data_IF_380363296177
#
_entry.id   IF_380363296177
#
_cell.length_a   1.000
_cell.length_b   1.000
_cell.length_c   1.000
_cell.angle_alpha   90.00
_cell.angle_beta   90.00
_cell.angle_gamma   90.00
#
_symmetry.space_group_name_H-M   'P 1'
#
loop_
_entity.id
_entity.type
_entity.pdbx_description
1 polymer ?
#
# COMPACT_ATOMS: atom_id res chain seq x y z
N UNK A 1 39.17 -25.33 16.37
CA UNK A 1 38.04 -25.07 15.88
C UNK A 1 36.85 -25.97 16.51
N UNK A 2 36.24 -25.01 17.73
CA UNK A 2 35.45 -25.26 18.27
C UNK A 2 33.69 -25.06 17.39
N UNK A 3 33.41 -26.24 17.07
CA UNK A 3 31.58 -26.93 16.73
C UNK A 3 30.37 -26.32 17.87
N UNK A 4 30.24 -24.99 17.86
CA UNK A 4 28.78 -24.78 18.65
C UNK A 4 27.89 -25.82 18.39
N UNK A 5 27.59 -26.13 18.98
CA UNK A 5 25.91 -27.15 19.11
C UNK A 5 25.30 -26.89 20.05
N UNK A 6 24.19 -26.24 19.58
CA UNK A 6 22.96 -25.38 20.54
C UNK A 6 22.40 -26.41 20.59
N UNK A 7 22.45 -26.79 22.09
CA UNK A 7 21.47 -27.44 22.73
C UNK A 7 20.09 -27.18 22.83
N UNK A 8 18.94 -27.92 22.44
CA UNK A 8 18.25 -27.51 22.71
C UNK A 8 17.16 -26.95 23.64
N UNK A 9 17.05 -26.06 23.84
CA UNK A 9 16.16 -25.76 25.08
C UNK A 9 14.73 -26.63 25.47
N UNK A 10 14.66 -26.97 26.92
CA UNK A 10 13.97 -27.83 27.61
C UNK A 10 12.87 -27.28 27.72
N UNK A 11 11.99 -25.95 26.78
CA UNK A 11 10.76 -25.84 26.74
C UNK A 11 10.38 -26.33 25.73
N UNK A 12 9.87 -27.84 25.95
CA UNK A 12 8.59 -28.45 25.11
C UNK A 12 7.24 -27.79 25.72
N UNK A 13 7.00 -26.43 25.31
CA UNK A 13 5.72 -26.09 25.11
C UNK A 13 4.61 -26.98 24.53
N UNK A 14 3.63 -27.07 25.29
CA UNK A 14 2.42 -28.32 24.93
C UNK A 14 1.80 -27.65 23.85
N UNK A 15 2.15 -28.75 22.83
CA UNK A 15 1.11 -28.48 21.56
C UNK A 15 -0.36 -27.45 21.34
N UNK A 16 0.08 -26.09 21.22
CA UNK A 16 -0.92 -25.07 20.96
C UNK A 16 -1.79 -25.97 19.63
N UNK A 17 -2.77 -26.76 19.99
CA UNK A 17 -3.98 -26.89 19.22
C UNK A 17 -4.76 -26.10 18.20
N UNK A 18 -4.71 -24.83 18.98
CA UNK A 18 -4.70 -23.53 17.85
C UNK A 18 -3.62 -23.24 16.75
N UNK A 19 -2.25 -23.31 16.78
CA UNK A 19 -1.52 -23.60 16.01
C UNK A 19 -1.44 -24.64 14.56
N UNK A 20 -1.82 -25.41 15.12
CA UNK A 20 -2.42 -26.62 13.98
C UNK A 20 -3.48 -26.56 13.21
N UNK A 21 -4.12 -26.04 14.16
CA UNK A 21 -5.75 -25.08 12.50
C UNK A 21 -5.15 -24.38 12.15
N UNK A 22 -4.10 -22.88 12.46
CA UNK A 22 -3.82 -22.16 11.79
C UNK A 22 -2.83 -22.25 10.41
N UNK A 23 -1.88 -23.22 10.65
CA UNK A 23 -0.90 -24.08 9.33
C UNK A 23 -1.67 -25.06 9.08
N UNK A 24 -3.12 -25.60 9.06
CA UNK A 24 -4.02 -26.24 7.96
C UNK A 24 -4.55 -25.35 7.32
N UNK A 25 -5.28 -24.53 7.94
CA UNK A 25 -5.77 -23.21 7.12
C UNK A 25 -5.28 -22.68 6.01
N UNK A 26 -3.79 -21.70 6.39
CA UNK A 26 -3.24 -21.27 5.12
C UNK A 26 -2.42 -22.46 4.29
N UNK A 27 -2.67 -23.97 4.75
CA UNK A 27 -2.12 -24.72 3.66
C UNK A 27 -3.80 -24.67 2.56
N UNK A 28 -5.00 -24.92 3.08
CA UNK A 28 -5.83 -24.93 2.09
C UNK A 28 -6.01 -23.79 1.21
N UNK A 29 -5.55 -22.21 2.07
CA UNK A 29 -5.59 -21.20 0.86
C UNK A 29 -4.55 -21.44 0.15
N UNK A 30 -3.29 -21.86 0.41
CA UNK A 30 -2.18 -21.64 -0.85
C UNK A 30 -3.00 -22.74 -1.53
N UNK A 31 -3.29 -24.04 -1.49
CA UNK A 31 -3.51 -24.89 -2.19
C UNK A 31 -4.70 -24.47 -3.12
N UNK A 32 -5.65 -24.08 -2.74
CA UNK A 32 -6.70 -23.04 -3.28
C UNK A 32 -6.93 -22.18 -4.29
N UNK A 33 -5.59 -21.55 -3.37
CA UNK A 33 -5.36 -20.48 -4.34
C UNK A 33 -4.39 -20.45 -5.69
N UNK A 34 -3.57 -21.72 -5.90
CA UNK A 34 -2.99 -22.15 -6.84
C UNK A 34 -4.20 -23.24 -7.46
N UNK A 35 -4.73 -23.44 -7.53
CA UNK A 35 -5.39 -24.67 -8.28
C UNK A 35 -7.29 -24.22 -8.67
N UNK A 36 -7.71 -23.15 -8.01
CA UNK A 36 -9.10 -22.64 -8.03
C UNK A 36 -9.35 -21.39 -8.96
N UNK A 37 -10.28 -21.30 -9.51
CA UNK A 37 -10.89 -20.43 -10.45
C UNK A 37 -11.65 -19.61 -9.53
N UNK A 38 -12.39 -20.05 -8.49
CA UNK A 38 -12.84 -19.44 -7.77
C UNK A 38 -11.99 -17.38 -7.09
N UNK A 39 -12.57 -16.52 -6.96
CA UNK A 39 -12.22 -14.95 -6.20
C UNK A 39 -11.79 -15.20 -4.82
N UNK A 40 -10.46 -14.60 -4.82
CA UNK A 40 -9.47 -14.84 -3.69
C UNK A 40 -10.83 -14.47 -2.42
N UNK A 41 -11.43 -13.87 -2.40
CA UNK A 41 -12.56 -13.03 -1.25
C UNK A 41 -13.56 -14.37 -1.01
N UNK A 42 -14.12 -15.04 -2.06
CA UNK A 42 -14.91 -16.51 -1.58
C UNK A 42 -14.10 -17.81 -1.68
N UNK A 43 -12.84 -17.90 -1.98
CA UNK A 43 -11.81 -19.21 -0.92
C UNK A 43 -11.63 -18.43 0.41
N UNK A 44 -11.41 -17.55 0.87
CA UNK A 44 -11.08 -16.56 2.03
C UNK A 44 -12.47 -17.15 2.98
N UNK A 45 -13.66 -16.77 2.52
CA UNK A 45 -15.03 -16.86 3.24
C UNK A 45 -15.41 -18.17 3.28
N UNK A 46 -15.36 -18.77 2.61
CA UNK A 46 -15.51 -20.39 2.85
C UNK A 46 -14.53 -20.94 3.41
N UNK A 47 -13.31 -20.97 3.30
CA UNK A 47 -12.37 -21.42 4.56
C UNK A 47 -12.11 -20.89 6.28
N UNK A 48 -12.61 -19.54 5.71
CA UNK A 48 -12.89 -18.93 7.54
C UNK A 48 -14.14 -19.48 8.19
N UNK A 49 -15.56 -19.92 7.36
CA UNK A 49 -16.59 -20.37 7.42
C UNK A 49 -16.31 -21.63 8.49
N UNK A 50 -15.08 -22.64 8.25
CA UNK A 50 -15.22 -23.96 8.75
C UNK A 50 -13.93 -23.67 9.86
N UNK A 51 -13.47 -22.15 10.05
CA UNK A 51 -12.88 -22.58 11.07
C UNK A 51 -13.59 -22.22 12.69
N UNK A 52 -12.98 -23.21 13.85
CA UNK A 52 -13.93 -22.94 15.19
C UNK A 52 -13.90 -21.78 15.81
N UNK A 53 -14.84 -20.69 16.23
CA UNK A 53 -14.35 -19.44 16.54
C UNK A 53 -13.10 -19.57 17.72
N UNK A 54 -13.10 -20.45 18.53
CA UNK A 54 -11.69 -20.56 19.86
C UNK A 54 -10.47 -19.91 18.58
N UNK A 55 -10.19 -20.19 17.28
CA UNK A 55 -9.24 -20.54 16.07
C UNK A 55 -9.10 -18.85 16.08
N UNK A 56 -10.49 -18.15 15.31
CA UNK A 56 -10.31 -16.83 14.88
C UNK A 56 -9.70 -15.71 15.75
N UNK A 57 -9.54 -15.70 17.07
CA UNK A 57 -8.65 -14.68 17.63
C UNK A 57 -7.21 -14.62 17.27
N UNK A 58 -6.55 -15.86 16.89
CA UNK A 58 -5.26 -16.10 16.96
C UNK A 58 -4.91 -15.95 15.14
N UNK A 59 -5.87 -15.67 14.59
CA UNK A 59 -6.04 -15.39 12.68
C UNK A 59 -4.97 -14.25 12.44
N UNK A 60 -4.37 -14.04 11.39
CA UNK A 60 -3.66 -13.10 10.76
C UNK A 60 -4.92 -12.20 10.34
N UNK A 61 -4.88 -11.04 9.83
CA UNK A 61 -5.79 -10.55 9.39
C UNK A 61 -6.41 -11.05 7.93
N UNK A 62 -7.16 -10.67 7.07
CA UNK A 62 -8.12 -10.90 6.33
C UNK A 62 -7.00 -10.54 5.53
N UNK A 63 -6.51 -9.67 4.94
CA UNK A 63 -5.67 -9.20 3.56
C UNK A 63 -4.02 -9.61 3.60
N UNK A 64 -3.83 -9.80 4.89
CA UNK A 64 -2.76 -11.12 5.16
C UNK A 64 -3.07 -12.46 4.53
N UNK A 65 -4.16 -13.22 4.87
CA UNK A 65 -4.56 -14.46 4.16
C UNK A 65 -5.32 -13.91 2.42
N UNK A 66 -5.19 -13.18 2.29
CA UNK A 66 -5.96 -12.94 1.02
C UNK A 66 -4.24 -12.43 0.07
N UNK A 67 -3.96 -11.99 0.60
CA UNK A 67 -2.37 -11.80 0.49
C UNK A 67 -1.89 -13.43 0.22
N UNK A 68 -2.02 -14.37 1.03
CA UNK A 68 -1.33 -15.89 0.98
C UNK A 68 -2.22 -16.49 -0.29
N UNK A 69 -3.52 -16.04 -0.36
CA UNK A 69 -3.99 -16.78 -1.53
C UNK A 69 -3.36 -16.15 -3.02
N UNK A 70 -3.00 -14.76 -2.80
CA UNK A 70 -2.34 -14.65 -4.37
C UNK A 70 -1.32 -14.28 -4.81
N UNK A 71 -0.39 -15.34 -3.68
CA UNK A 71 0.96 -15.53 -3.92
C UNK A 71 1.39 -17.02 -4.51
N UNK A 72 0.01 -17.89 -4.47
CA UNK A 72 0.30 -19.16 -4.92
C UNK A 72 -0.51 -18.95 -6.25
N UNK A 73 -1.37 -18.27 -6.51
CA UNK A 73 -1.77 -18.02 -7.85
C UNK A 73 -1.10 -17.77 -9.09
N UNK A 74 -1.21 -18.71 -10.16
CA UNK A 74 -0.04 -18.90 -11.16
C UNK A 74 0.35 -17.27 -12.15
N UNK A 75 1.78 -16.79 -12.05
CA UNK A 75 1.97 -15.59 -12.55
C UNK A 75 0.91 -15.56 -13.90
N UNK A 76 0.71 -14.33 -14.03
CA UNK A 76 -0.07 -13.59 -15.55
C UNK A 76 0.37 -14.70 -16.34
N UNK A 77 0.34 -15.49 -17.70
CA UNK A 77 0.98 -15.70 -18.41
C UNK A 77 1.54 -15.06 -19.52
N UNK A 78 3.34 -14.74 -19.77
CA UNK A 78 3.22 -13.09 -20.61
C UNK A 78 3.53 -13.92 -22.46
N UNK A 79 3.15 -12.85 -22.63
CA UNK A 79 3.17 -12.80 -24.07
C UNK A 79 4.56 -13.45 -24.81
N UNK A 80 4.31 -14.13 -26.20
CA UNK A 80 5.82 -14.17 -26.62
C UNK A 80 7.18 -13.83 -26.57
N UNK A 81 6.68 -12.25 -26.38
CA UNK A 81 7.96 -10.81 -26.09
C UNK A 81 7.88 -10.62 -24.57
N UNK A 82 7.26 -11.77 -23.86
CA UNK A 82 7.80 -11.29 -22.52
C UNK A 82 6.69 -10.19 -21.78
N UNK A 83 5.91 -10.30 -22.70
CA UNK A 83 4.83 -8.36 -22.26
C UNK A 83 3.47 -9.25 -21.30
N UNK A 84 3.22 -8.52 -20.28
CA UNK A 84 1.45 -8.64 -19.99
C UNK A 84 0.60 -8.83 -21.40
N UNK A 85 0.16 -9.79 -21.44
CA UNK A 85 -0.68 -10.30 -22.57
C UNK A 85 -2.28 -9.30 -22.57
N UNK A 86 -2.23 -8.60 -21.83
CA UNK A 86 -3.33 -7.81 -21.05
C UNK A 86 -3.96 -6.83 -22.03
N UNK A 87 -4.29 -7.08 -23.51
CA UNK A 87 -5.33 -5.72 -24.16
C UNK A 87 -5.49 -4.73 -23.22
N UNK A 88 -6.75 -5.53 -22.20
CA UNK A 88 -7.59 -4.34 -21.19
C UNK A 88 -6.50 -3.54 -21.04
N UNK A 89 -5.52 -3.54 -20.31
CA UNK A 89 -4.67 -2.63 -19.85
C UNK A 89 -3.46 -2.04 -20.66
N UNK A 90 -3.07 -1.96 -21.52
CA UNK A 90 -2.81 -1.39 -22.34
C UNK A 90 -3.42 -0.31 -23.06
N UNK A 91 -4.75 -0.09 -23.02
CA UNK A 91 -5.16 1.52 -23.52
C UNK A 91 -6.21 2.05 -22.20
N UNK A 92 -6.50 3.34 -22.21
CA UNK A 92 -7.84 3.80 -21.25
C UNK A 92 -9.26 3.28 -21.82
N UNK A 93 -10.43 3.41 -20.95
CA UNK A 93 -11.59 3.25 -21.44
C UNK A 93 -11.76 4.24 -22.24
N UNK A 94 -11.06 5.45 -22.54
CA UNK A 94 -10.97 6.07 -23.37
C UNK A 94 -10.19 6.10 -25.03
N UNK A 95 -9.33 5.09 -25.38
CA UNK A 95 -8.82 4.88 -26.06
C UNK A 95 -7.52 5.36 -26.03
N UNK A 96 -7.38 5.71 -25.38
CA UNK A 96 -5.24 6.68 -24.75
C UNK A 96 -4.79 5.12 -24.85
N UNK A 97 -3.16 5.17 -25.52
CA UNK A 97 -2.23 4.90 -25.04
C UNK A 97 -2.15 4.96 -23.26
N UNK A 98 -2.17 3.39 -22.65
CA UNK A 98 -1.42 4.18 -20.81
C UNK A 98 -0.41 3.35 -21.00
N UNK A 99 0.75 2.68 -22.02
CA UNK A 99 1.85 2.43 -21.53
C UNK A 99 2.53 3.04 -21.90
N UNK A 100 3.27 4.07 -21.29
CA UNK A 100 4.36 5.28 -21.27
C UNK A 100 5.77 4.67 -21.66
N UNK A 101 6.09 3.04 -21.04
CA UNK A 101 7.05 2.65 -21.23
C UNK A 101 7.24 0.98 -21.17
N UNK A 102 7.64 0.42 -21.31
CA UNK A 102 7.24 -1.19 -21.30
C UNK A 102 9.20 -1.81 -22.01
N UNK A 103 10.20 -2.80 -21.32
CA UNK A 103 11.04 -3.00 -21.01
C UNK A 103 10.64 -4.44 -20.26
N UNK A 104 11.81 -5.23 -20.82
CA UNK A 104 11.97 -6.74 -20.25
C UNK A 104 11.46 -6.98 -18.47
N UNK A 105 11.95 -5.47 -17.45
CA UNK A 105 12.40 -5.82 -16.23
C UNK A 105 11.02 -5.51 -16.17
N UNK A 106 10.22 -4.29 -16.59
CA UNK A 106 9.10 -3.26 -16.26
C UNK A 106 8.49 -2.58 -17.11
N UNK A 107 7.19 -2.22 -16.49
CA UNK A 107 6.47 -1.48 -17.02
C UNK A 107 5.38 -0.79 -16.62
N UNK A 108 5.35 0.93 -17.17
CA UNK A 108 5.26 2.17 -16.69
C UNK A 108 3.75 2.23 -17.48
N UNK A 109 2.68 2.56 -16.54
CA UNK A 109 0.91 2.79 -16.69
C UNK A 109 1.03 4.21 -16.71
N UNK A 110 0.89 4.61 -17.81
CA UNK A 110 0.55 5.97 -17.92
C UNK A 110 0.30 6.97 -19.45
N UNK A 111 -0.69 8.04 -19.02
CA UNK A 111 -0.95 8.42 -20.78
C UNK A 111 -0.30 9.95 -20.46
N UNK A 112 -0.27 10.57 -21.74
CA UNK A 112 0.39 11.41 -21.91
C UNK A 112 -0.08 12.74 -21.56
N UNK A 113 -1.29 12.63 -20.98
CA UNK A 113 -2.41 13.95 -20.94
C UNK A 113 -2.17 13.42 -19.05
N UNK A 114 -1.67 12.42 -18.62
CA UNK A 114 -1.54 12.55 -17.29
C UNK A 114 -0.26 12.97 -16.42
N UNK A 115 0.71 12.82 -17.52
CA UNK A 115 2.03 13.70 -17.69
C UNK A 115 1.82 15.01 -17.62
N UNK A 116 0.61 15.58 -18.02
CA UNK A 116 0.76 16.87 -17.93
C UNK A 116 -0.24 17.48 -17.02
N UNK A 117 -0.38 16.86 -15.91
CA UNK A 117 -1.48 17.31 -14.57
C UNK A 117 -0.16 18.40 -13.84
N UNK A 118 0.76 18.32 -14.05
CA UNK A 118 1.36 19.22 -14.00
C UNK A 118 1.85 20.35 -15.06
N UNK A 119 1.15 21.47 -15.25
CA UNK A 119 1.83 22.18 -16.37
C UNK A 119 2.93 22.56 -15.98
N UNK A 120 3.99 22.59 -17.22
CA UNK A 120 5.49 22.95 -17.80
C UNK A 120 6.04 24.04 -16.65
N UNK A 121 4.80 24.97 -15.93
CA UNK A 121 5.62 26.34 -15.37
C UNK A 121 5.70 26.18 -13.85
N UNK A 122 5.03 24.72 -13.40
CA UNK A 122 4.71 24.37 -12.22
C UNK A 122 6.09 23.05 -11.77
N UNK A 123 6.31 22.61 -10.90
CA UNK A 123 7.88 21.69 -10.51
C UNK A 123 6.32 20.44 -9.94
N UNK A 124 6.00 20.86 -9.15
CA UNK A 124 4.90 19.37 -9.22
C UNK A 124 3.47 19.76 -8.73
N UNK A 125 2.74 18.68 -8.88
CA UNK A 125 1.49 18.59 -8.18
C UNK A 125 1.70 17.84 -6.72
N UNK A 126 1.12 18.87 -5.59
CA UNK A 126 1.43 18.09 -4.33
C UNK A 126 -0.04 18.06 -3.99
N UNK A 127 -0.39 17.11 -2.71
CA UNK A 127 -1.49 16.78 -2.67
C UNK A 127 -1.19 16.34 -1.18
N UNK A 128 -2.76 16.34 -0.26
CA UNK A 128 -2.91 16.51 0.93
C UNK A 128 -3.76 15.64 0.83
N UNK A 129 -4.22 14.77 1.91
CA UNK A 129 -5.04 13.63 2.27
C UNK A 129 -5.52 13.40 3.76
N UNK A 130 -6.83 13.04 3.77
CA UNK A 130 -7.72 12.80 5.24
C UNK A 130 -7.69 11.21 5.14
N UNK A 131 -7.33 10.66 6.16
CA UNK A 131 -7.50 9.40 6.61
C UNK A 131 -9.10 9.13 7.83
N UNK A 132 -9.79 8.90 7.18
CA UNK A 132 -11.40 9.14 7.79
C UNK A 132 -12.25 7.77 7.68
N UNK A 133 -12.14 6.58 8.23
CA UNK A 133 -13.12 5.52 8.42
C UNK A 133 -12.38 4.27 7.78
N UNK A 134 -10.78 4.33 7.93
CA UNK A 134 -9.97 3.79 7.33
C UNK A 134 -10.07 3.73 5.50
N UNK A 135 -10.31 4.88 5.09
CA UNK A 135 -10.20 5.46 3.50
C UNK A 135 -9.52 6.79 3.64
N UNK A 136 -8.82 6.70 2.33
CA UNK A 136 -7.89 8.16 2.28
C UNK A 136 -8.28 8.65 1.29
N UNK A 137 -8.62 9.71 1.76
CA UNK A 137 -9.85 10.76 1.30
C UNK A 137 -8.84 12.04 0.44
N UNK A 138 -8.56 12.45 -0.68
CA UNK A 138 -7.91 13.77 -1.23
C UNK A 138 -8.62 14.68 -1.18
N UNK A 139 -7.68 15.75 -0.27
CA UNK A 139 -8.34 16.42 0.48
C UNK A 139 -8.33 18.05 -0.25
N UNK A 140 -6.72 17.99 -0.47
CA UNK A 140 -6.20 18.98 -1.47
C UNK A 140 -5.46 19.23 -2.24
N UNK A 141 -5.42 19.53 -2.99
CA UNK A 141 -4.62 19.82 -4.37
C UNK A 141 -4.11 21.10 -5.07
N UNK A 142 -2.97 21.38 -4.62
CA UNK A 142 -1.83 22.45 -5.09
C UNK A 142 -1.14 21.93 -6.00
N UNK A 143 -0.87 23.20 -7.34
CA UNK A 143 0.95 22.76 -7.93
C UNK A 143 1.40 23.98 -7.31
N UNK A 144 2.75 23.32 -7.43
CA UNK A 144 3.88 23.88 -6.51
C UNK A 144 5.22 24.53 -7.25
N UNK A 145 5.56 25.73 -7.42
CA UNK A 145 6.56 26.03 -8.52
C UNK A 145 7.98 25.24 -7.90
N UNK A 146 8.13 24.89 -6.62
CA UNK A 146 9.05 24.19 -5.89
C UNK A 146 8.73 23.32 -5.00
N UNK A 147 9.68 22.99 -4.18
CA UNK A 147 9.98 21.70 -3.25
C UNK A 147 10.76 21.94 -2.31
N UNK A 148 11.14 23.36 -1.86
CA UNK A 148 12.26 23.05 -0.42
C UNK A 148 11.34 23.78 0.41
N UNK A 149 11.43 23.98 1.94
CA UNK A 149 10.93 24.43 2.64
C UNK A 149 9.96 25.50 2.66
N UNK A 150 10.68 26.67 1.82
CA UNK A 150 9.50 27.93 2.02
C UNK A 150 8.47 27.67 0.80
N UNK A 151 8.46 26.98 -0.45
CA UNK A 151 7.50 26.51 -0.62
C UNK A 151 6.22 25.99 -0.21
N UNK A 152 6.77 24.75 0.53
CA UNK A 152 5.52 24.42 1.67
C UNK A 152 5.39 25.38 2.66
N UNK A 153 6.24 25.63 3.12
CA UNK A 153 5.79 26.91 4.17
C UNK A 153 4.43 27.96 3.79
N UNK A 154 4.99 28.44 2.73
CA UNK A 154 3.84 29.07 2.32
C UNK A 154 2.65 28.56 1.97
N UNK A 155 3.01 27.40 1.04
CA UNK A 155 1.52 26.58 1.22
C UNK A 155 0.72 26.36 2.58
N UNK A 156 1.48 25.63 3.04
CA UNK A 156 0.81 25.75 4.75
C UNK A 156 -0.17 26.62 5.67
N UNK A 157 1.11 27.86 5.26
CA UNK A 157 0.30 29.25 5.98
C UNK A 157 -0.66 29.54 5.20
N UNK A 158 -0.78 29.54 3.79
CA UNK A 158 -2.52 30.01 3.31
C UNK A 158 -3.30 28.73 3.57
N UNK A 159 -3.08 27.68 3.92
CA UNK A 159 -3.94 26.61 4.11
C UNK A 159 -4.45 26.80 5.45
N UNK A 160 -3.64 27.35 6.38
CA UNK A 160 -3.86 27.63 7.31
C UNK A 160 -4.95 29.02 7.70
N UNK A 161 -4.45 29.61 6.93
CA UNK A 161 -5.79 31.03 6.83
C UNK A 161 -6.85 30.83 6.80
N UNK A 162 -7.07 29.38 6.14
CA UNK A 162 -8.90 29.29 5.36
C UNK A 162 -9.24 28.07 6.41
N UNK A 163 -8.81 27.33 6.97
CA UNK A 163 -9.33 26.11 7.62
C UNK A 163 -8.07 26.14 9.18
N UNK A 164 -9.28 25.99 10.23
CA UNK A 164 -8.41 25.81 11.25
C UNK A 164 -7.95 24.15 11.35
N UNK A 165 -7.16 23.77 11.18
CA UNK A 165 -6.95 22.13 11.42
C UNK A 165 -5.82 21.98 12.60
N UNK A 166 -6.22 20.93 13.59
CA UNK A 166 -4.99 20.78 14.44
C UNK A 166 -4.91 19.29 14.24
N UNK A 167 -4.38 18.11 13.35
CA UNK A 167 -4.01 17.15 13.20
C UNK A 167 -3.27 16.34 14.35
N UNK A 168 -3.96 15.14 15.04
CA UNK A 168 -2.92 14.37 16.20
C UNK A 168 -2.11 13.97 15.59
N UNK A 169 -1.83 13.52 14.37
CA UNK A 169 -0.71 12.74 13.66
C UNK A 169 -1.06 13.16 11.93
N UNK A 170 0.47 13.28 11.49
CA UNK A 170 0.40 13.50 9.81
C UNK A 170 1.93 12.63 9.67
N UNK A 171 1.46 11.78 8.44
CA UNK A 171 2.00 11.18 7.92
C UNK A 171 2.66 11.94 6.84
N UNK A 172 3.84 11.89 6.95
CA UNK A 172 4.66 12.72 5.85
C UNK A 172 5.63 12.20 4.77
N UNK A 173 5.91 12.42 3.32
CA UNK A 173 7.03 12.11 2.77
C UNK A 173 8.19 12.27 3.49
N UNK A 174 9.34 11.51 2.77
CA UNK A 174 10.78 11.94 3.51
C UNK A 174 11.56 12.93 2.95
N UNK A 175 10.64 13.91 1.67
CA UNK A 175 11.00 14.72 1.22
C UNK A 175 11.58 15.72 2.50
N UNK A 176 13.21 16.74 2.56
CA UNK A 176 13.51 17.12 3.33
C UNK A 176 12.47 18.76 3.87
N UNK A 177 11.79 19.12 2.58
CA UNK A 177 10.98 20.16 2.41
C UNK A 177 9.88 20.36 3.36
N UNK A 178 8.92 19.49 2.97
CA UNK A 178 8.03 18.80 3.41
C UNK A 178 8.01 18.33 5.14
N UNK A 179 8.82 17.61 5.43
CA UNK A 179 9.23 17.45 6.75
C UNK A 179 9.52 19.15 7.92
N UNK A 180 10.45 19.46 7.48
CA UNK A 180 10.32 21.06 7.99
C UNK A 180 9.33 21.58 8.10
N UNK A 181 8.47 21.71 6.92
CA UNK A 181 7.30 22.67 7.01
C UNK A 181 6.12 22.04 7.63
N UNK A 182 5.89 21.39 7.91
CA UNK A 182 4.83 20.70 8.74
C UNK A 182 5.16 20.45 10.30
N UNK A 183 6.35 20.38 10.86
CA UNK A 183 6.67 20.71 11.63
C UNK A 183 6.85 21.81 12.38
N UNK A 184 7.40 22.62 11.45
CA UNK A 184 6.75 24.26 11.99
C UNK A 184 5.53 24.65 12.17
N UNK A 185 4.55 24.02 10.87
CA UNK A 185 3.08 24.66 11.22
C UNK A 185 2.62 23.89 12.35
N UNK A 186 2.91 22.55 12.91
CA UNK A 186 1.89 21.50 13.33
C UNK A 186 3.09 20.76 14.43
N UNK A 187 3.65 21.73 15.28
CA UNK A 187 4.53 21.59 16.10
C UNK A 187 4.21 20.47 16.95
N UNK A 188 3.32 19.75 17.74
CA UNK A 188 2.70 19.13 18.20
C UNK A 188 1.97 17.56 18.01
N UNK A 189 1.68 17.58 16.85
CA UNK A 189 1.28 16.91 15.78
C UNK A 189 2.50 15.13 15.69
N UNK A 190 2.05 14.25 15.60
CA UNK A 190 3.45 13.17 15.28
C UNK A 190 3.40 12.66 14.11
N UNK A 191 5.15 13.36 13.93
CA UNK A 191 5.03 12.83 12.55
C UNK A 191 5.58 11.29 12.09
N UNK A 192 4.67 10.93 11.77
CA UNK A 192 5.07 9.24 10.90
C UNK A 192 5.65 9.69 9.65
N UNK A 193 6.92 8.73 9.45
CA UNK A 193 7.45 8.48 7.73
C UNK A 193 6.71 7.85 6.52
N UNK A 194 6.21 8.48 6.13
CA UNK A 194 5.66 7.86 4.57
C UNK A 194 6.78 8.02 3.54
N UNK A 195 6.21 6.81 2.69
CA UNK A 195 6.81 6.62 1.26
C UNK A 195 6.27 7.51 0.31
N UNK A 196 5.13 7.92 0.05
CA UNK A 196 4.52 8.49 -0.92
C UNK A 196 3.57 9.76 -0.83
N UNK A 197 3.25 9.91 0.24
CA UNK A 197 2.38 11.12 0.47
C UNK A 197 1.81 11.99 1.65
N UNK A 198 1.06 12.78 2.48
CA UNK A 198 0.80 13.41 3.13
C UNK A 198 -0.28 13.28 3.41
N UNK A 199 -0.30 12.05 4.70
CA UNK A 199 -1.80 11.89 5.21
C UNK A 199 -2.27 12.89 6.70
N UNK A 200 -3.32 13.04 6.76
CA UNK A 200 -3.73 13.38 8.22
C UNK A 200 -5.17 12.82 8.64
N UNK A 201 -4.95 12.21 9.57
CA UNK A 201 -5.92 11.78 10.75
C UNK A 201 -7.05 12.80 10.34
N UNK A 202 -8.41 12.68 10.49
CA UNK A 202 -9.47 13.31 10.20
C UNK A 202 -10.43 12.60 11.85
#
# INVERSE_FOLDING_TARGET
MEVFIKEPSEYSHVPDPNRLHIVRLKNILKERGASSDEGDTTILFDVLHKVPLSVSANLSTNEALLQTIRREQPAIPLDHNGRLPLILLRQTERGENFIFYEDESMVIFTCDKNLLICPKSYYQLFTVHGIYSSQIIPLVYVLLIGKDTNDYNKFFEQLMLHYDYDPESILVGFESGTLKSTKAVFPDAIQIGNRYTIFFPI
#
